data_IF_225080992059
#
_entry.id   IF_225080992059
#
_cell.length_a   1.000
_cell.length_b   1.000
_cell.length_c   1.000
_cell.angle_alpha   90.00
_cell.angle_beta   90.00
_cell.angle_gamma   90.00
#
_symmetry.space_group_name_H-M   'P 1'
#
loop_
_entity.id
_entity.type
_entity.pdbx_description
1 polymer ?
#
# COMPACT_ATOMS: atom_id res chain seq x y z
N UNK A 1 -23.69 -10.25 -9.87
CA UNK A 1 -22.95 -9.45 -9.17
C UNK A 1 -22.99 -8.17 -9.21
N UNK A 2 -22.92 -7.60 -7.93
CA UNK A 2 -22.19 -5.97 -7.98
C UNK A 2 -21.25 -5.33 -8.09
N UNK A 3 -21.41 -4.85 -9.88
CA UNK A 3 -20.40 -3.53 -10.10
C UNK A 3 -20.01 -2.53 -9.56
N UNK A 4 -19.31 -2.50 -9.17
CA UNK A 4 -18.91 -0.99 -8.42
C UNK A 4 -17.75 -0.54 -9.35
N UNK A 5 -17.61 0.58 -10.20
CA UNK A 5 -16.67 1.66 -10.34
C UNK A 5 -16.38 3.15 -9.46
N UNK A 6 -15.71 2.98 -8.67
CA UNK A 6 -15.94 4.22 -7.84
C UNK A 6 -15.04 5.37 -8.56
N UNK A 7 -14.17 4.75 -9.21
CA UNK A 7 -12.69 5.79 -9.71
C UNK A 7 -13.00 6.27 -11.02
N UNK A 8 -14.55 5.96 -11.78
CA UNK A 8 -14.87 5.89 -13.26
C UNK A 8 -15.07 7.05 -13.54
N UNK A 9 -14.28 7.43 -14.84
CA UNK A 9 -14.31 8.70 -15.63
C UNK A 9 -14.20 8.70 -16.70
N UNK A 10 -14.81 10.21 -17.73
CA UNK A 10 -14.71 10.36 -18.89
C UNK A 10 -14.20 10.67 -19.43
N UNK A 11 -13.25 10.74 -20.46
CA UNK A 11 -12.26 11.85 -20.83
C UNK A 11 -13.20 12.99 -21.68
N UNK A 12 -12.72 14.34 -21.72
CA UNK A 12 -12.84 15.45 -22.60
C UNK A 12 -13.08 15.20 -23.79
N UNK A 13 -11.94 14.23 -24.13
CA UNK A 13 -11.33 13.39 -25.55
C UNK A 13 -12.54 12.52 -26.39
N UNK A 14 -12.77 12.32 -27.47
CA UNK A 14 -13.88 11.54 -28.27
C UNK A 14 -13.05 10.37 -28.36
N UNK A 15 -12.14 10.97 -29.03
CA UNK A 15 -11.28 9.93 -29.82
C UNK A 15 -10.13 9.50 -28.36
N UNK A 16 -9.73 8.15 -29.34
CA UNK A 16 -8.63 7.43 -28.19
C UNK A 16 -6.75 8.07 -28.45
N UNK A 17 -6.70 8.50 -30.23
CA UNK A 17 -5.27 8.80 -30.23
C UNK A 17 -4.90 10.04 -29.38
N UNK A 18 -5.68 11.22 -28.96
CA UNK A 18 -5.11 12.18 -28.47
C UNK A 18 -5.10 12.20 -26.92
N UNK A 19 -5.39 10.93 -26.58
CA UNK A 19 -5.54 10.63 -24.67
C UNK A 19 -3.53 10.47 -24.74
N UNK A 20 -3.13 9.40 -25.25
CA UNK A 20 -1.45 9.20 -24.95
C UNK A 20 -0.80 11.03 -25.09
N UNK A 21 -0.96 11.29 -25.45
CA UNK A 21 -0.47 13.23 -26.18
C UNK A 21 -1.39 13.36 -24.56
N UNK A 22 -2.52 13.79 -24.29
CA UNK A 22 -2.76 14.29 -22.99
C UNK A 22 -2.67 13.84 -22.03
N UNK A 23 -2.22 12.60 -21.93
CA UNK A 23 -1.72 11.90 -20.62
C UNK A 23 -0.28 12.52 -20.00
N UNK A 24 0.64 13.10 -20.71
CA UNK A 24 2.09 13.61 -20.97
C UNK A 24 1.87 14.43 -19.88
N UNK A 25 0.79 15.26 -20.02
CA UNK A 25 0.41 16.37 -19.48
C UNK A 25 0.46 16.35 -17.79
N UNK A 26 -0.14 14.91 -17.19
CA UNK A 26 -0.36 14.63 -16.08
C UNK A 26 0.95 13.53 -15.60
N UNK A 27 0.93 12.99 -16.37
CA UNK A 27 2.87 12.08 -15.91
C UNK A 27 3.83 12.33 -15.06
N UNK A 28 3.82 13.79 -15.13
CA UNK A 28 5.01 14.19 -13.73
C UNK A 28 4.34 13.84 -12.70
N UNK A 29 2.79 14.54 -12.30
CA UNK A 29 2.24 14.23 -10.76
C UNK A 29 1.81 12.79 -10.58
N UNK A 30 1.80 11.65 -12.11
CA UNK A 30 2.11 10.75 -11.68
C UNK A 30 3.31 10.16 -11.42
N UNK A 31 4.24 10.36 -11.36
CA UNK A 31 5.26 9.78 -10.93
C UNK A 31 5.51 10.65 -9.80
N UNK A 32 5.27 11.89 -9.52
CA UNK A 32 5.67 11.79 -7.97
C UNK A 32 4.67 11.20 -7.00
N UNK A 33 3.23 10.99 -7.46
CA UNK A 33 2.25 9.73 -6.28
C UNK A 33 3.09 8.93 -6.44
N UNK A 34 3.49 7.89 -7.57
CA UNK A 34 4.31 6.56 -7.31
C UNK A 34 5.73 7.02 -6.34
N UNK A 35 6.46 7.93 -6.82
CA UNK A 35 7.88 8.40 -5.58
C UNK A 35 7.10 8.31 -4.75
N UNK A 36 6.26 9.16 -3.76
CA UNK A 36 5.46 9.11 -2.17
C UNK A 36 5.52 8.01 -2.19
N UNK A 37 4.53 7.19 -2.52
CA UNK A 37 4.27 6.09 -2.47
C UNK A 37 5.33 4.61 -1.94
N UNK A 38 6.42 4.85 -2.91
CA UNK A 38 7.84 4.47 -2.91
C UNK A 38 8.33 4.98 -1.35
N UNK A 39 8.66 6.03 -1.09
CA UNK A 39 9.14 6.48 -0.31
C UNK A 39 8.54 5.98 1.10
N UNK A 40 7.47 5.85 1.37
CA UNK A 40 6.65 5.35 2.31
C UNK A 40 6.47 3.97 2.50
N UNK A 41 6.65 3.20 1.43
CA UNK A 41 6.84 1.61 1.53
C UNK A 41 8.56 1.72 1.85
N UNK A 42 9.17 1.95 1.57
CA UNK A 42 11.29 2.01 2.03
C UNK A 42 10.93 2.65 3.78
N UNK A 43 10.31 4.18 3.92
CA UNK A 43 10.44 4.06 5.08
C UNK A 43 10.38 2.65 6.15
N UNK A 44 8.68 2.60 6.25
CA UNK A 44 8.25 1.63 6.81
C UNK A 44 8.88 0.21 6.74
N UNK A 45 9.66 0.04 5.63
CA UNK A 45 10.13 -1.41 5.74
C UNK A 45 11.54 -1.25 6.54
N UNK A 46 12.51 -0.37 5.93
CA UNK A 46 13.24 0.38 6.66
C UNK A 46 13.25 0.04 8.21
N UNK A 47 12.91 1.07 8.63
CA UNK A 47 12.90 1.28 10.18
C UNK A 47 12.05 0.27 10.77
N UNK A 48 11.15 -1.11 10.58
CA UNK A 48 10.63 -2.49 11.24
C UNK A 48 12.31 -3.05 10.94
N UNK A 49 12.93 -2.45 9.89
CA UNK A 49 14.29 -3.62 9.82
C UNK A 49 15.15 -3.17 10.87
N UNK A 50 15.64 -2.00 11.09
CA UNK A 50 16.63 -1.29 11.49
C UNK A 50 15.60 -1.64 13.18
N UNK A 51 14.20 -1.05 13.62
CA UNK A 51 14.16 -1.62 15.25
C UNK A 51 14.20 -2.75 15.68
N UNK A 52 14.13 -3.83 14.83
CA UNK A 52 13.99 -5.08 15.36
C UNK A 52 15.55 -5.57 15.20
N UNK A 53 16.71 -5.42 14.69
CA UNK A 53 18.08 -5.20 14.56
C UNK A 53 18.27 -4.78 15.88
N UNK A 54 18.36 -3.30 16.39
CA UNK A 54 18.70 -2.35 17.37
C UNK A 54 17.92 -3.35 18.77
N UNK A 55 16.92 -3.74 19.19
CA UNK A 55 16.54 -4.78 19.84
C UNK A 55 16.91 -5.90 19.86
N UNK A 56 17.36 -6.94 18.77
CA UNK A 56 17.47 -7.63 18.79
C UNK A 56 19.35 -8.10 19.08
N UNK A 57 19.99 -6.97 19.14
CA UNK A 57 21.33 -6.75 19.45
C UNK A 57 21.35 -6.41 20.91
N UNK A 58 20.57 -5.72 21.34
CA UNK A 58 20.38 -5.11 22.89
C UNK A 58 19.79 -6.74 23.72
N UNK A 59 19.22 -7.54 23.20
CA UNK A 59 18.75 -8.57 23.41
C UNK A 59 19.81 -9.72 24.00
N UNK A 60 21.24 -9.23 23.13
CA UNK A 60 22.44 -10.54 22.87
C UNK A 60 21.99 -11.05 22.13
N UNK A 61 20.86 -11.18 21.17
CA UNK A 61 20.73 -12.15 19.98
C UNK A 61 21.40 -11.83 18.59
N UNK A 62 22.97 -12.64 18.24
CA UNK A 62 22.94 -12.37 17.21
C UNK A 62 23.08 -13.10 16.21
N UNK A 63 22.36 -14.25 16.51
CA UNK A 63 21.95 -15.61 15.12
C UNK A 63 20.95 -15.18 14.72
N UNK A 64 21.73 -15.45 13.32
CA UNK A 64 20.75 -15.20 12.41
C UNK A 64 21.03 -13.54 11.24
N UNK A 65 21.74 -13.12 12.07
CA UNK A 65 22.24 -11.90 11.56
C UNK A 65 23.15 -11.70 10.44
N UNK A 66 23.29 -10.71 9.47
CA UNK A 66 24.26 -10.85 8.63
C UNK A 66 24.54 -9.73 8.19
N UNK A 67 25.68 -9.41 8.23
CA UNK A 67 26.46 -7.89 7.70
C UNK A 67 25.84 -7.38 6.38
N UNK A 68 24.99 -6.46 6.64
CA UNK A 68 24.71 -5.95 5.39
C UNK A 68 24.36 -4.27 5.54
N UNK A 69 24.25 -3.75 4.02
CA UNK A 69 23.62 -2.58 3.68
C UNK A 69 22.20 -2.82 4.00
N UNK A 70 21.07 -1.52 4.77
CA UNK A 70 19.72 -2.28 4.87
C UNK A 70 19.38 -1.59 3.85
N UNK A 71 19.22 -0.41 2.96
CA UNK A 71 18.69 -0.04 1.97
C UNK A 71 18.79 -0.85 0.60
N UNK A 72 19.20 -1.61 0.04
CA UNK A 72 19.26 -2.83 -0.88
C UNK A 72 18.24 -3.59 -0.57
N UNK A 73 18.41 -3.87 1.09
CA UNK A 73 17.75 -5.13 1.60
C UNK A 73 16.30 -4.66 1.56
N UNK A 74 15.81 -3.49 2.06
CA UNK A 74 14.57 -2.64 1.42
C UNK A 74 13.91 -2.78 0.29
N UNK A 75 14.95 -2.39 -0.31
CA UNK A 75 14.44 -2.36 -2.18
C UNK A 75 14.32 -3.94 -2.21
N UNK A 76 14.80 -4.52 -2.37
CA UNK A 76 14.72 -6.48 -2.38
C UNK A 76 13.15 -6.71 -1.74
N UNK A 77 13.34 -6.18 -0.40
CA UNK A 77 11.58 -6.79 0.08
C UNK A 77 10.63 -5.59 -0.63
N UNK A 78 10.69 -4.64 -1.01
CA UNK A 78 9.87 -4.26 -1.57
C UNK A 78 9.13 -5.36 -2.85
N UNK A 79 10.40 -5.42 -4.04
CA UNK A 79 10.03 -6.15 -5.61
C UNK A 79 9.83 -7.39 -5.22
N UNK A 80 10.36 -8.48 -3.88
CA UNK A 80 9.67 -9.98 -3.90
C UNK A 80 8.06 -9.21 -3.64
N UNK A 81 7.50 -8.72 -2.32
CA UNK A 81 6.28 -8.14 -2.17
C UNK A 81 5.26 -8.10 -3.31
N UNK A 82 6.09 -7.02 -4.52
CA UNK A 82 5.07 -7.09 -5.63
C UNK A 82 5.05 -8.01 -6.79
N UNK A 83 6.07 -8.78 -6.50
CA UNK A 83 6.06 -10.05 -7.26
C UNK A 83 4.81 -11.13 -6.52
N UNK A 84 4.98 -11.33 -5.40
CA UNK A 84 4.30 -12.35 -4.91
C UNK A 84 2.60 -11.83 -4.47
N UNK A 85 2.46 -11.02 -5.03
CA UNK A 85 1.22 -10.09 -5.57
C UNK A 85 0.97 -10.23 -6.82
N UNK A 86 1.50 -9.90 -7.40
CA UNK A 86 1.42 -10.25 -9.02
C UNK A 86 0.91 -11.91 -9.14
N UNK A 87 2.14 -13.16 -8.84
CA UNK A 87 1.90 -14.16 -8.82
C UNK A 87 0.02 -14.97 -8.47
N UNK A 88 0.05 -14.20 -7.42
CA UNK A 88 -1.31 -14.57 -6.42
C UNK A 88 -2.27 -13.96 -7.20
N UNK A 89 -2.29 -12.89 -8.30
CA UNK A 89 -3.70 -12.42 -8.45
C UNK A 89 -4.49 -11.33 -7.16
N UNK A 90 -3.18 -10.84 -6.24
CA UNK A 90 -3.73 -10.46 -4.96
C UNK A 90 -3.02 -8.80 -5.22
N UNK A 91 -3.43 -7.69 -4.81
CA UNK A 91 -3.02 -6.57 -4.04
C UNK A 91 -2.30 -6.86 -2.99
N UNK A 92 -1.63 -5.96 -2.77
CA UNK A 92 -0.54 -5.59 -1.53
C UNK A 92 -0.42 -3.88 -1.15
N UNK A 93 -1.67 -3.25 -0.97
CA UNK A 93 -1.23 -1.96 -1.46
C UNK A 93 -0.77 -0.67 -0.31
N UNK A 94 0.42 -2.08 0.26
CA UNK A 94 1.65 -1.51 0.39
C UNK A 94 2.57 -0.98 -0.11
N UNK A 95 2.58 -1.88 -1.11
CA UNK A 95 3.85 -1.23 -2.41
C UNK A 95 3.30 -1.74 -3.73
N UNK A 96 2.09 -1.94 -3.73
CA UNK A 96 0.90 -0.77 -4.66
C UNK A 96 1.63 0.24 -5.38
N UNK A 97 2.75 -0.37 -6.16
CA UNK A 97 3.18 1.50 -6.70
C UNK A 97 2.17 1.69 -8.48
N UNK A 98 2.15 0.82 -9.27
CA UNK A 98 1.76 0.97 -10.31
C UNK A 98 0.63 1.14 -10.56
N UNK A 99 0.53 2.47 -11.80
CA UNK A 99 -0.66 3.41 -12.35
C UNK A 99 -1.37 2.62 -13.35
N UNK A 100 -2.18 2.03 -13.58
CA UNK A 100 -2.99 1.14 -14.60
C UNK A 100 -4.26 1.82 -14.92
N UNK A 101 -4.06 2.54 -16.14
CA UNK A 101 -5.56 3.37 -16.63
C UNK A 101 -6.35 2.19 -17.53
N UNK A 102 -7.59 2.25 -17.44
CA UNK A 102 -7.93 1.17 -18.71
C UNK A 102 -8.98 2.05 -19.04
N UNK A 103 -9.19 2.46 -20.57
CA UNK A 103 -10.15 3.41 -21.29
C UNK A 103 -10.56 2.30 -21.89
N UNK A 104 -11.94 2.90 -22.77
CA UNK A 104 -12.89 2.38 -23.71
C UNK A 104 -13.65 2.88 -24.87
N UNK A 105 -13.25 3.35 -25.72
CA UNK A 105 -14.18 4.19 -26.48
C UNK A 105 -15.75 3.59 -25.95
N UNK A 106 -16.83 4.22 -25.45
CA UNK A 106 -17.73 3.36 -25.57
C UNK A 106 -19.06 3.61 -26.83
N UNK A 107 -19.33 3.17 -27.84
CA UNK A 107 -19.90 3.34 -28.95
C UNK A 107 -21.49 4.09 -28.52
N UNK A 108 -22.02 3.51 -27.28
CA UNK A 108 -23.59 3.63 -26.57
C UNK A 108 -23.27 5.18 -26.33
N UNK A 109 -22.24 5.47 -25.59
CA UNK A 109 -21.94 6.97 -25.13
C UNK A 109 -21.64 7.92 -26.12
N UNK A 110 -20.90 7.33 -27.51
CA UNK A 110 -20.40 7.98 -28.15
C UNK A 110 -19.51 8.61 -27.64
N UNK A 111 -18.15 8.10 -26.40
CA UNK A 111 -17.46 8.58 -25.10
C UNK A 111 -15.94 7.73 -24.99
N UNK A 112 -15.33 8.19 -24.61
CA UNK A 112 -14.13 7.22 -24.12
C UNK A 112 -14.52 7.35 -21.96
N UNK A 113 -14.71 6.21 -21.75
CA UNK A 113 -14.79 6.38 -20.64
C UNK A 113 -13.80 5.09 -20.13
N UNK A 114 -12.97 5.57 -18.67
CA UNK A 114 -12.27 4.50 -17.99
C UNK A 114 -12.29 4.25 -16.64
N UNK A 115 -11.09 3.74 -16.19
CA UNK A 115 -11.29 3.66 -14.68
C UNK A 115 -9.66 3.49 -14.03
N UNK A 116 -9.73 3.74 -13.24
CA UNK A 116 -7.98 3.89 -12.69
C UNK A 116 -8.19 2.05 -12.03
N UNK A 117 -7.30 1.28 -12.57
CA UNK A 117 -7.40 0.12 -11.89
C UNK A 117 -5.54 0.39 -10.98
N UNK A 118 -6.34 0.28 -10.10
CA UNK A 118 -5.05 0.53 -8.77
C UNK A 118 -5.10 0.85 -7.17
N UNK A 119 -4.19 1.16 -6.28
CA UNK A 119 -4.56 1.97 -5.12
C UNK A 119 -4.81 3.30 -5.20
N UNK A 120 -4.18 4.12 -6.34
CA UNK A 120 -3.63 5.42 -6.36
C UNK A 120 -5.53 6.06 -7.11
N UNK A 121 -6.52 5.16 -7.28
CA UNK A 121 -7.79 5.53 -7.89
C UNK A 121 -8.38 7.00 -7.92
N UNK A 122 -8.44 7.65 -6.38
CA UNK A 122 -9.04 8.85 -6.10
C UNK A 122 -8.05 9.82 -6.91
N UNK A 123 -6.85 9.82 -6.49
CA UNK A 123 -5.47 10.66 -6.65
C UNK A 123 -5.77 11.05 -8.18
N UNK A 124 -5.63 9.81 -8.74
CA UNK A 124 -5.05 10.09 -10.36
C UNK A 124 -6.06 10.62 -11.15
N UNK A 125 -7.59 10.24 -10.61
CA UNK A 125 -9.42 10.99 -10.93
C UNK A 125 -8.33 12.69 -10.38
N UNK A 126 -8.11 13.34 -9.39
CA UNK A 126 -7.83 14.44 -8.84
C UNK A 126 -6.87 14.85 -10.35
N UNK A 127 -5.79 14.60 -10.52
CA UNK A 127 -5.40 15.20 -11.38
C UNK A 127 -5.33 15.24 -12.73
N UNK A 128 -6.59 14.43 -13.10
CA UNK A 128 -7.23 13.97 -14.74
C UNK A 128 -8.59 15.59 -14.92
N UNK A 129 -8.42 15.07 -13.61
CA UNK A 129 -9.72 16.21 -13.03
C UNK A 129 -8.99 17.83 -13.67
N UNK A 130 -7.76 18.16 -12.65
CA UNK A 130 -7.51 19.40 -12.98
C UNK A 130 -6.60 19.63 -14.26
N UNK A 131 -6.28 18.83 -14.76
CA UNK A 131 -5.38 18.78 -15.79
C UNK A 131 -6.63 18.81 -17.24
N UNK A 132 -7.87 19.34 -16.28
CA UNK A 132 -8.95 19.19 -17.56
C UNK A 132 -8.95 17.96 -18.51
N UNK A 133 -8.69 17.05 -18.75
CA UNK A 133 -8.47 15.59 -18.96
C UNK A 133 -10.07 15.17 -19.39
N UNK A 134 -10.28 14.65 -17.93
CA UNK A 134 -11.08 14.19 -17.58
C UNK A 134 -11.98 14.93 -16.44
N UNK A 135 -13.52 14.32 -16.55
CA UNK A 135 -14.70 14.56 -15.64
C UNK A 135 -15.25 13.56 -15.01
N UNK A 136 -15.34 13.08 -13.39
CA UNK A 136 -15.81 12.03 -12.60
C UNK A 136 -17.12 11.38 -13.82
N UNK A 137 -17.16 9.94 -13.42
CA UNK A 137 -18.62 9.28 -14.37
C UNK A 137 -17.76 8.22 -13.20
N UNK A 138 -18.47 7.70 -12.18
CA UNK A 138 -18.73 6.73 -11.08
C UNK A 138 -19.58 6.04 -11.75
N UNK A 139 -19.80 4.82 -11.31
CA UNK A 139 -20.93 3.72 -11.92
C UNK A 139 -20.94 2.56 -10.64
N UNK A 140 -22.61 2.70 -9.95
CA UNK A 140 -22.61 1.45 -9.08
C UNK A 140 -23.71 1.06 -9.55
N UNK A 141 -23.86 -0.65 -9.78
CA UNK A 141 -25.11 -1.42 -10.15
C UNK A 141 -26.15 -1.41 -8.80
N UNK A 142 -25.83 -1.29 -7.65
CA UNK A 142 -26.31 -1.85 -6.14
C UNK A 142 -26.90 -0.43 -5.95
N UNK A 143 -26.57 0.74 -5.97
CA UNK A 143 -26.73 1.80 -5.25
C UNK A 143 -27.57 2.68 -6.00
N UNK A 144 -28.41 3.72 -5.17
CA UNK A 144 -29.11 4.83 -6.18
C UNK A 144 -28.51 5.23 -6.73
N UNK A 145 -29.50 5.87 -8.23
CA UNK A 145 -29.46 6.80 -9.07
C UNK A 145 -28.62 8.02 -8.42
N UNK A 146 -27.55 8.67 -8.97
CA UNK A 146 -26.85 10.22 -8.84
C UNK A 146 -28.23 10.68 -9.11
N UNK A 147 -28.89 11.40 -8.38
CA UNK A 147 -30.33 12.24 -8.24
C UNK A 147 -29.84 13.38 -9.40
N UNK A 148 -28.54 13.61 -10.17
CA UNK A 148 -28.32 14.56 -10.74
C UNK A 148 -28.23 13.98 -12.26
N UNK A 149 -28.07 12.52 -12.66
CA UNK A 149 -28.33 12.04 -13.67
C UNK A 149 -29.90 11.69 -13.77
N UNK A 150 -29.97 11.14 -15.60
CA UNK A 150 -31.11 10.86 -15.80
C UNK A 150 -31.41 9.89 -15.60
N UNK A 151 -32.58 9.17 -15.73
CA UNK A 151 -32.72 7.62 -15.55
C UNK A 151 -32.33 6.97 -16.93
N UNK A 152 -32.59 7.63 -17.96
CA UNK A 152 -31.86 7.18 -19.56
C UNK A 152 -31.01 7.08 -19.62
N UNK A 153 -29.96 7.97 -19.00
CA UNK A 153 -28.73 8.30 -19.14
C UNK A 153 -27.67 7.31 -18.15
N UNK A 154 -28.72 7.05 -16.98
CA UNK A 154 -28.17 6.03 -15.76
C UNK A 154 -28.07 4.50 -16.91
N UNK A 155 -29.33 4.40 -17.32
CA UNK A 155 -29.29 2.65 -17.62
C UNK A 155 -28.37 3.08 -18.84
N UNK A 156 -28.13 3.86 -19.49
CA UNK A 156 -26.97 4.09 -21.07
C UNK A 156 -25.54 3.48 -19.93
N UNK A 157 -25.10 4.06 -19.22
CA UNK A 157 -24.05 4.19 -18.29
C UNK A 157 -23.61 2.69 -18.05
N UNK A 158 -24.79 1.84 -17.16
CA UNK A 158 -25.01 0.70 -16.78
C UNK A 158 -24.31 -0.23 -18.31
N UNK A 159 -25.38 0.16 -18.92
CA UNK A 159 -24.76 -0.71 -20.71
C UNK A 159 -23.23 -0.72 -20.59
N UNK A 160 -23.24 0.40 -20.92
CA UNK A 160 -21.36 0.84 -21.25
C UNK A 160 -20.49 0.11 -20.55
N UNK A 161 -20.73 0.09 -18.72
CA UNK A 161 -19.67 0.00 -17.84
C UNK A 161 -19.63 -1.60 -18.30
N UNK A 162 -21.06 -2.01 -18.20
CA UNK A 162 -21.18 -3.77 -18.21
C UNK A 162 -20.43 -4.70 -19.93
N UNK A 163 -20.56 -3.83 -20.48
CA UNK A 163 -19.35 -4.04 -22.04
C UNK A 163 -18.04 -3.80 -21.72
N UNK A 164 -17.35 -2.95 -21.17
CA UNK A 164 -16.26 -2.53 -20.61
C UNK A 164 -16.16 -3.48 -19.74
N UNK A 165 -16.47 -3.92 -19.18
CA UNK A 165 -15.81 -4.69 -17.83
C UNK A 165 -16.07 -6.15 -18.33
N UNK A 166 -17.05 -6.62 -19.18
CA UNK A 166 -17.53 -8.54 -19.56
C UNK A 166 -16.62 -8.78 -20.80
N UNK A 167 -15.56 -8.21 -21.30
CA UNK A 167 -15.05 -8.49 -22.13
C UNK A 167 -14.72 -8.43 -23.64
N UNK A 168 -14.11 -6.83 -24.03
CA UNK A 168 -13.29 -6.36 -24.78
C UNK A 168 -12.45 -5.62 -24.35
N UNK A 169 -11.29 -5.80 -24.52
CA UNK A 169 -9.94 -5.51 -23.97
C UNK A 169 -9.59 -3.37 -24.80
N UNK A 170 -9.97 -2.93 -23.42
CA UNK A 170 -10.15 -1.15 -23.60
C UNK A 170 -8.09 -0.95 -23.92
N UNK A 171 -8.10 -0.02 -24.55
CA UNK A 171 -6.79 0.73 -24.42
C UNK A 171 -6.08 0.76 -22.71
N UNK A 172 -5.15 0.20 -22.78
CA UNK A 172 -3.97 0.21 -21.48
C UNK A 172 -2.99 1.19 -21.76
N UNK A 173 -3.23 1.81 -20.47
CA UNK A 173 -1.93 2.67 -20.51
C UNK A 173 -1.79 2.70 -18.92
N UNK A 174 -0.12 2.10 -19.27
CA UNK A 174 0.39 2.45 -18.09
C UNK A 174 1.81 3.15 -17.37
N UNK A 175 1.64 3.22 -16.38
CA UNK A 175 2.83 3.99 -15.75
C UNK A 175 3.60 3.12 -15.00
N UNK A 176 4.47 2.89 -15.06
CA UNK A 176 5.24 2.42 -14.31
C UNK A 176 6.43 2.79 -13.28
N UNK A 177 6.86 2.92 -12.35
CA UNK A 177 7.59 3.15 -11.45
C UNK A 177 8.68 2.41 -11.50
N UNK A 178 9.70 3.17 -12.26
CA UNK A 178 10.93 2.08 -12.04
C UNK A 178 11.65 2.69 -10.44
N UNK A 179 11.38 1.19 -9.86
CA UNK A 179 12.07 1.26 -8.55
C UNK A 179 13.41 0.52 -8.83
N UNK A 180 14.14 0.32 -9.56
CA UNK A 180 15.68 0.26 -9.63
C UNK A 180 16.47 1.68 -10.03
N UNK A 181 15.71 2.65 -10.56
CA UNK A 181 16.37 4.11 -10.97
C UNK A 181 16.16 4.53 -9.56
N UNK A 182 15.59 4.43 -8.58
CA UNK A 182 15.59 4.97 -7.30
C UNK A 182 16.64 5.07 -6.58
N UNK A 183 17.56 6.12 -6.79
CA UNK A 183 19.15 6.77 -5.73
C UNK A 183 18.60 6.37 -4.08
N UNK A 184 19.27 5.28 -3.55
CA UNK A 184 19.09 4.73 -2.38
C UNK A 184 20.00 5.09 -1.29
N UNK A 185 20.31 6.61 -2.04
CA UNK A 185 21.09 7.34 -0.99
C UNK A 185 20.21 8.94 -1.30
N UNK A 186 18.88 8.78 -1.27
CA UNK A 186 17.87 10.03 -1.29
C UNK A 186 18.63 11.15 0.11
N UNK A 187 18.21 11.89 0.22
CA UNK A 187 18.33 13.33 1.32
C UNK A 187 17.47 12.77 2.48
N UNK A 188 17.88 12.47 3.59
CA UNK A 188 17.19 12.06 4.38
C UNK A 188 15.77 13.09 4.73
N UNK A 189 15.87 14.59 4.32
CA UNK A 189 14.78 15.27 4.15
C UNK A 189 13.38 15.05 3.10
N UNK A 190 13.80 14.09 2.31
CA UNK A 190 12.52 13.57 1.37
C UNK A 190 12.37 12.22 2.52
N UNK A 191 13.11 11.46 2.86
CA UNK A 191 12.36 9.84 3.37
C UNK A 191 11.46 10.67 5.08
N UNK A 192 12.20 11.57 5.62
CA UNK A 192 11.88 11.48 7.37
C UNK A 192 10.35 12.15 7.22
N UNK A 193 9.39 12.54 6.66
CA UNK A 193 8.14 13.03 6.49
C UNK A 193 6.99 11.42 6.19
N UNK A 194 7.93 10.53 5.68
CA UNK A 194 7.05 8.96 5.20
C UNK A 194 7.97 8.07 6.60
N UNK A 195 8.80 8.23 7.58
CA UNK A 195 9.02 7.75 8.35
C UNK A 195 7.88 7.51 9.61
N UNK A 196 7.22 6.40 9.80
CA UNK A 196 6.35 5.94 10.76
C UNK A 196 6.86 6.78 12.22
N UNK A 197 5.62 6.66 12.78
CA UNK A 197 5.59 7.71 14.00
C UNK A 197 6.43 7.03 15.07
N UNK A 198 7.40 7.07 16.29
CA UNK A 198 7.86 6.28 17.48
C UNK A 198 6.59 5.47 18.14
N UNK A 199 5.45 5.80 18.30
CA UNK A 199 4.18 5.52 19.09
C UNK A 199 4.23 4.02 18.03
N UNK A 200 3.38 4.44 16.75
CA UNK A 200 3.25 3.66 15.73
C UNK A 200 4.46 2.26 15.70
N UNK A 201 5.81 2.78 15.62
CA UNK A 201 7.19 1.86 16.05
C UNK A 201 6.91 0.94 16.90
N UNK A 202 6.69 1.28 18.10
CA UNK A 202 6.83 0.60 19.03
C UNK A 202 5.50 -0.13 19.21
N UNK A 203 4.48 -0.06 19.09
CA UNK A 203 3.13 -0.17 18.88
C UNK A 203 3.65 -1.86 18.33
N UNK A 204 4.06 -1.73 17.01
CA UNK A 204 4.04 -2.47 15.42
C UNK A 204 5.01 -3.35 16.39
N UNK A 205 6.05 -3.35 17.27
CA UNK A 205 6.52 -4.09 17.55
C UNK A 205 5.96 -4.87 19.64
N UNK A 206 5.64 -3.90 19.95
CA UNK A 206 5.29 -4.54 21.19
C UNK A 206 3.50 -5.34 20.79
N UNK A 207 2.83 -5.31 19.74
CA UNK A 207 1.54 -5.84 20.11
C UNK A 207 1.89 -7.27 19.64
N UNK A 208 2.72 -7.74 18.29
CA UNK A 208 2.47 -9.18 18.37
C UNK A 208 3.94 -9.28 19.91
N UNK A 209 4.74 -9.13 20.42
CA UNK A 209 4.83 -9.87 21.78
C UNK A 209 4.20 -9.93 22.42
N UNK A 210 3.33 -8.57 23.05
CA UNK A 210 1.98 -9.20 24.00
C UNK A 210 1.39 -10.40 23.57
N UNK A 211 0.99 -10.48 22.44
CA UNK A 211 0.24 -11.52 21.46
C UNK A 211 0.40 -12.81 22.10
N UNK A 212 2.04 -13.01 21.50
CA UNK A 212 2.74 -14.16 22.23
C UNK A 212 2.88 -14.68 23.38
N UNK A 213 2.54 -13.45 24.27
CA UNK A 213 3.31 -13.75 25.82
C UNK A 213 1.57 -14.02 26.30
N UNK A 214 0.51 -13.26 25.84
CA UNK A 214 -0.50 -13.98 25.94
C UNK A 214 -0.71 -15.48 25.87
N UNK A 215 -0.61 -15.83 24.37
CA UNK A 215 -1.31 -17.03 23.82
C UNK A 215 -0.55 -17.99 24.73
N UNK A 216 1.14 -17.94 24.98
CA UNK A 216 1.76 -19.15 25.71
C UNK A 216 1.40 -19.10 26.96
N UNK A 217 0.10 -18.03 27.60
CA UNK A 217 -0.30 -17.99 28.53
C UNK A 217 -1.74 -19.10 28.63
N UNK A 218 -1.95 -19.82 27.90
CA UNK A 218 -3.29 -20.37 27.50
C UNK A 218 -2.98 -21.96 27.21
N UNK A 219 -4.30 -23.03 27.60
CA UNK A 219 -3.77 -24.06 27.30
C UNK A 219 -3.35 -24.78 26.45
N UNK A 220 -2.50 -25.55 26.67
CA UNK A 220 -2.08 -26.06 24.62
C UNK A 220 -3.69 -26.89 23.78
N UNK A 221 -4.05 -26.14 22.94
CA UNK A 221 -4.86 -26.71 22.21
C UNK A 221 -3.64 -27.83 20.68
N UNK A 222 -4.69 -28.25 19.76
CA UNK A 222 -4.25 -29.06 19.17
C UNK A 222 -3.39 -28.95 17.64
N UNK A 223 -2.43 -29.29 17.43
CA UNK A 223 -1.85 -29.02 16.14
C UNK A 223 -2.53 -28.07 14.85
N UNK A 224 -3.51 -28.01 14.61
CA UNK A 224 -4.56 -27.36 14.07
C UNK A 224 -4.34 -25.77 13.89
N UNK A 225 -3.39 -25.59 13.11
CA UNK A 225 -2.99 -24.04 12.84
C UNK A 225 -3.90 -22.99 13.01
N UNK A 226 -5.26 -23.37 12.57
CA UNK A 226 -6.64 -22.92 12.85
C UNK A 226 -7.35 -22.13 14.04
N UNK A 227 -6.08 -22.46 14.88
CA UNK A 227 -6.48 -21.75 16.29
C UNK A 227 -5.45 -20.56 16.40
N UNK A 228 -4.63 -20.01 16.11
CA UNK A 228 -3.52 -19.36 15.71
C UNK A 228 -4.81 -17.92 16.24
N UNK A 229 -5.19 -17.93 14.16
CA UNK A 229 -6.36 -17.19 14.15
C UNK A 229 -7.45 -16.91 14.77
N UNK A 230 -8.08 -17.75 15.27
CA UNK A 230 -8.89 -17.56 16.33
C UNK A 230 -8.62 -17.09 17.29
N UNK A 231 -7.17 -17.56 18.19
CA UNK A 231 -6.88 -16.25 19.35
C UNK A 231 -5.97 -15.22 19.12
N UNK A 232 -5.79 -14.92 17.86
CA UNK A 232 -5.32 -13.29 17.20
C UNK A 232 -6.74 -12.57 17.44
N UNK A 233 -7.97 -13.39 16.70
CA UNK A 233 -9.31 -12.45 16.74
C UNK A 233 -9.82 -12.39 18.12
N UNK A 234 -9.58 -13.18 19.17
CA UNK A 234 -9.93 -12.90 20.51
C UNK A 234 -9.25 -12.06 21.41
N UNK A 235 -7.09 -11.99 20.78
CA UNK A 235 -6.54 -11.09 21.10
C UNK A 235 -6.77 -9.72 20.81
N UNK A 236 -7.40 -9.03 19.72
CA UNK A 236 -8.02 -7.77 19.49
C UNK A 236 -9.18 -7.55 19.59
N UNK A 237 -10.21 -8.43 20.33
CA UNK A 237 -11.48 -7.85 21.33
C UNK A 237 -10.34 -7.61 22.51
N UNK A 238 -10.02 -8.04 22.93
CA UNK A 238 -9.41 -8.18 24.35
C UNK A 238 -8.68 -6.74 24.05
N UNK A 239 -7.94 -6.52 23.58
CA UNK A 239 -6.96 -5.21 23.12
C UNK A 239 -8.46 -4.05 23.11
N UNK A 240 -9.20 -4.13 23.03
CA UNK A 240 -10.27 -3.04 22.62
C UNK A 240 -11.20 -3.13 24.25
N UNK A 241 -11.44 -4.23 24.75
CA UNK A 241 -12.28 -4.42 26.00
C UNK A 241 -11.83 -4.52 27.48
N UNK A 242 -10.70 -4.88 27.42
CA UNK A 242 -10.08 -5.23 28.77
C UNK A 242 -8.79 -3.67 28.83
N UNK A 243 -9.04 -3.58 30.00
CA UNK A 243 -8.31 -2.25 30.26
C UNK A 243 -6.80 -3.02 30.75
N UNK A 244 -6.63 -4.18 31.68
CA UNK A 244 -4.89 -4.39 32.07
C UNK A 244 -4.13 -5.12 30.51
N UNK A 245 -5.40 -5.32 29.46
CA UNK A 245 -4.23 -5.72 28.75
C UNK A 245 -3.94 -4.42 27.37
N UNK A 246 -4.78 -3.07 27.76
CA UNK A 246 -4.56 -1.96 27.03
C UNK A 246 -3.30 -1.57 27.45
N UNK A 247 -3.49 -1.52 29.24
CA UNK A 247 -2.35 -0.86 29.77
C UNK A 247 -0.86 -1.73 29.98
N UNK A 248 -0.96 -2.94 29.81
CA UNK A 248 0.03 -3.66 29.49
C UNK A 248 0.53 -3.48 27.89
N UNK A 249 -0.14 -3.14 26.54
CA UNK A 249 0.46 -2.43 25.92
C UNK A 249 1.10 -1.39 25.78
N UNK A 250 0.19 -0.30 26.11
CA UNK A 250 0.39 0.87 26.42
C UNK A 250 2.21 0.81 27.46
N UNK A 251 2.15 0.22 28.45
CA UNK A 251 3.76 0.32 28.94
C UNK A 251 4.45 -0.26 28.61
N UNK A 252 4.50 -1.61 27.44
CA UNK A 252 5.25 -2.16 26.58
C UNK A 252 5.70 -0.97 25.02
N UNK A 253 5.02 -0.30 24.61
CA UNK A 253 5.53 0.79 24.13
C UNK A 253 6.43 1.77 24.29
N UNK A 254 5.89 2.48 25.85
CA UNK A 254 6.37 2.96 26.88
C UNK A 254 8.15 2.89 26.83
N UNK A 255 7.93 1.19 27.39
CA UNK A 255 9.12 0.91 27.64
C UNK A 255 10.17 0.58 26.30
N UNK A 256 9.43 0.64 24.76
CA UNK A 256 10.54 0.20 23.89
C UNK A 256 10.83 1.29 23.22
N UNK A 257 10.07 3.02 23.28
CA UNK A 257 10.25 3.76 22.72
C UNK A 257 11.95 4.54 23.01
N UNK A 258 12.56 4.53 24.16
CA UNK A 258 13.75 4.94 23.97
C UNK A 258 14.64 3.77 23.68
N UNK A 259 14.44 2.52 23.18
CA UNK A 259 15.64 1.78 22.71
C UNK A 259 15.68 2.04 20.68
N UNK A 260 14.47 2.47 20.71
CA UNK A 260 13.92 2.97 18.89
C UNK A 260 14.79 4.08 18.29
N UNK A 261 15.60 3.60 16.66
CA UNK A 261 16.33 4.78 16.64
C UNK A 261 15.51 6.09 16.12
N UNK A 262 15.97 7.17 16.45
CA UNK A 262 15.07 8.53 15.73
C UNK A 262 16.14 9.70 15.31
N UNK A 263 15.67 10.49 14.15
CA UNK A 263 16.31 11.67 13.65
C UNK A 263 17.50 10.79 13.62
N UNK A 264 18.83 11.82 13.47
CA UNK A 264 20.02 11.61 12.70
C UNK A 264 20.82 10.43 12.97
N UNK A 265 20.61 9.48 13.97
CA UNK A 265 21.18 7.91 14.39
C UNK A 265 20.23 6.86 13.28
N UNK A 266 19.07 7.46 13.01
CA UNK A 266 18.59 6.52 11.85
C UNK A 266 18.84 6.68 10.44
N UNK A 267 19.14 8.19 10.26
CA UNK A 267 19.68 8.26 9.15
C UNK A 267 21.30 7.67 9.05
N UNK A 268 21.66 8.04 9.61
CA UNK A 268 23.40 6.99 9.85
C UNK A 268 23.19 5.89 9.61
N UNK A 269 22.34 4.99 10.47
CA UNK A 269 22.13 3.46 10.37
C UNK A 269 21.99 3.37 9.02
N UNK A 270 20.46 3.39 8.57
CA UNK A 270 20.57 3.44 6.55
C UNK A 270 21.84 3.60 5.57
N UNK A 271 22.61 4.23 6.17
CA UNK A 271 23.63 4.40 4.71
C UNK A 271 25.32 3.47 5.27
N UNK A 272 24.85 2.66 6.20
CA UNK A 272 26.32 2.29 6.96
C UNK A 272 26.07 0.31 6.65
N UNK A 273 27.27 -0.07 6.17
CA UNK A 273 27.14 -1.63 6.87
C UNK A 273 27.16 -2.39 7.96
N UNK A 274 26.04 -2.55 8.19
CA UNK A 274 25.89 -3.10 9.89
C UNK A 274 25.56 -5.09 9.89
N UNK A 275 25.22 -5.02 11.04
CA UNK A 275 24.08 -6.53 11.17
C UNK A 275 22.74 -6.43 11.35
N UNK A 276 22.85 -7.08 10.48
CA UNK A 276 21.48 -6.70 9.85
C UNK A 276 20.32 -8.00 10.65
N UNK A 277 19.21 -8.36 11.03
CA UNK A 277 17.97 -9.30 10.94
C UNK A 277 17.39 -9.52 9.50
N UNK A 278 17.78 -10.41 8.93
CA UNK A 278 16.88 -10.56 7.71
C UNK A 278 15.68 -11.02 8.16
N UNK A 279 14.68 -10.71 7.50
CA UNK A 279 13.05 -10.74 7.55
C UNK A 279 12.97 -12.18 6.80
N UNK A 280 12.07 -12.49 7.85
CA UNK A 280 11.18 -13.88 7.22
C UNK A 280 11.06 -14.43 5.43
N UNK A 281 12.08 -15.46 4.99
CA UNK A 281 12.04 -15.75 4.15
C UNK A 281 13.23 -14.67 3.08
N UNK A 282 14.27 -14.41 3.79
CA UNK A 282 15.39 -13.55 3.08
C UNK A 282 16.67 -15.48 3.53
N UNK A 283 16.60 -16.26 4.38
CA UNK A 283 16.94 -17.12 4.72
C UNK A 283 16.65 -18.50 4.47
#
# INVERSE_FOLDING_TARGET
MSTKVDTGFRFVAHQMHPITAMMEAVKSGIEQLQRRRYLAAYASILVSMLDRTQLAREAGHSRGMVMAMPGPLVREAILRRQARARVAGQRDPAVDIGVVLRCWHSQLLDRIIGYVAGAFGQEILGLLKDAGIATGYAFWTSGARDDMVSPQEWSQRRAAWHQALTGQSGERIEFCYDAESMDLLCAWSELEPYVPSLESRARELAEPALFSRWYESLPLEGDDGDHVWKRHVQFRSLLRDDHAIKAALAADIERLKPQLLTGGPLDAARRREQLVLLPAGFA
#
